data_IF_815963278375
#
_entry.id   IF_815963278375
#
_cell.length_a   1.000
_cell.length_b   1.000
_cell.length_c   1.000
_cell.angle_alpha   90.00
_cell.angle_beta   90.00
_cell.angle_gamma   90.00
#
_symmetry.space_group_name_H-M   'P 1'
#
loop_
_entity.id
_entity.type
_entity.pdbx_description
1 polymer ?
#
# COMPACT_ATOMS: atom_id res chain seq x y z
N UNK A 1 -1.34 19.60 9.26
CA UNK A 1 -0.97 18.29 9.01
C UNK A 1 -1.94 17.63 8.88
N UNK A 2 -2.51 16.98 7.87
CA UNK A 2 -3.66 16.00 8.06
C UNK A 2 -3.85 15.03 9.17
N UNK A 3 -4.57 14.73 9.87
CA UNK A 3 -4.94 13.78 10.91
C UNK A 3 -6.60 13.39 10.46
N UNK A 4 -6.93 11.99 10.15
CA UNK A 4 -7.53 11.41 9.93
C UNK A 4 -8.49 10.88 11.33
N UNK A 5 -9.13 11.37 12.20
CA UNK A 5 -9.94 11.23 13.16
C UNK A 5 -10.70 10.24 13.05
N UNK A 6 -11.39 9.64 11.67
CA UNK A 6 -12.17 8.96 11.40
C UNK A 6 -11.52 8.41 10.40
N UNK A 7 -11.75 7.15 9.68
CA UNK A 7 -11.45 6.46 8.40
C UNK A 7 -12.98 5.98 8.08
N UNK A 8 -13.09 6.52 6.64
CA UNK A 8 -14.47 5.78 6.13
C UNK A 8 -14.52 4.62 5.68
N UNK A 9 -15.00 3.63 5.62
CA UNK A 9 -14.49 2.30 4.94
C UNK A 9 -15.32 2.36 3.41
N UNK A 10 -16.20 3.50 3.16
CA UNK A 10 -16.64 3.31 1.88
C UNK A 10 -15.59 4.24 0.71
N UNK A 11 -15.15 5.39 1.09
CA UNK A 11 -14.35 6.08 0.23
C UNK A 11 -12.79 5.63 0.21
N UNK A 12 -12.20 4.51 1.30
CA UNK A 12 -10.81 4.06 1.56
C UNK A 12 -11.02 2.91 0.94
N UNK A 13 -9.29 2.37 0.46
CA UNK A 13 -8.67 1.33 -0.02
C UNK A 13 -7.48 0.87 0.76
N UNK A 14 -7.04 -0.09 1.16
CA UNK A 14 -5.83 -0.53 1.41
C UNK A 14 -4.80 -0.73 0.31
N UNK A 15 -3.24 -0.79 0.29
CA UNK A 15 -2.69 -0.43 -0.81
C UNK A 15 -1.14 -1.85 0.02
N UNK A 16 -1.50 -3.04 -0.17
CA UNK A 16 -0.06 -4.20 0.50
C UNK A 16 1.01 -4.04 -0.59
N UNK A 17 1.77 -3.51 -0.19
CA UNK A 17 2.60 -2.64 -1.44
C UNK A 17 4.22 -4.00 -0.99
N UNK A 18 4.45 -4.63 -2.31
CA UNK A 18 5.65 -5.80 -2.65
C UNK A 18 6.06 -6.91 -1.28
N UNK A 19 4.82 -7.13 -0.31
CA UNK A 19 4.94 -8.38 0.50
C UNK A 19 5.36 -9.79 -0.14
N UNK A 20 6.58 -9.91 -0.82
CA UNK A 20 6.57 -10.47 -2.09
C UNK A 20 7.83 -12.22 -1.19
N UNK A 21 7.51 -13.42 -1.85
CA UNK A 21 8.52 -14.25 -1.29
C UNK A 21 10.30 -13.67 -1.57
N UNK A 22 10.44 -12.99 -2.65
CA UNK A 22 12.01 -12.15 -2.60
C UNK A 22 12.05 -11.12 -1.45
N UNK A 23 11.31 -10.91 -0.53
CA UNK A 23 11.58 -9.41 0.60
C UNK A 23 11.40 -10.19 1.89
N UNK A 24 10.14 -11.00 1.97
CA UNK A 24 10.24 -11.51 3.84
C UNK A 24 10.38 -12.94 3.55
N UNK A 25 10.44 -13.53 2.52
CA UNK A 25 11.13 -15.30 2.91
C UNK A 25 12.32 -15.47 3.51
N UNK A 26 12.49 -16.41 4.12
CA UNK A 26 13.74 -16.38 5.14
C UNK A 26 14.75 -17.10 3.71
N UNK A 27 16.17 -16.17 3.57
CA UNK A 27 17.10 -16.63 3.00
C UNK A 27 17.11 -15.81 1.26
N UNK A 28 15.56 -15.15 0.91
CA UNK A 28 15.39 -14.48 -0.21
C UNK A 28 16.64 -13.12 -0.49
N UNK A 29 16.49 -13.22 -1.68
CA UNK A 29 17.59 -12.06 -2.16
C UNK A 29 17.69 -10.68 -1.91
N UNK A 30 16.04 -10.35 -1.64
CA UNK A 30 15.76 -8.84 -0.84
C UNK A 30 15.30 -9.29 0.73
N UNK A 31 15.88 -9.97 1.36
CA UNK A 31 15.53 -10.79 2.35
C UNK A 31 15.45 -9.10 3.59
N UNK A 32 14.02 -8.60 4.14
CA UNK A 32 13.60 -7.92 5.23
C UNK A 32 13.43 -8.99 6.43
N UNK A 33 14.22 -9.26 7.43
CA UNK A 33 13.48 -9.83 8.62
C UNK A 33 12.69 -8.89 9.47
N UNK A 34 12.82 -7.48 9.38
CA UNK A 34 12.02 -6.99 9.84
C UNK A 34 10.22 -6.56 9.08
N UNK A 35 10.00 -7.02 8.09
CA UNK A 35 9.32 -7.06 7.10
C UNK A 35 8.82 -8.39 7.21
N UNK A 36 9.27 -9.50 7.56
CA UNK A 36 8.60 -11.03 8.13
C UNK A 36 8.04 -10.82 9.56
N UNK A 37 9.05 -9.80 10.32
CA UNK A 37 8.43 -9.46 11.42
C UNK A 37 7.28 -8.32 11.91
N UNK A 38 6.79 -7.73 10.69
CA UNK A 38 5.61 -6.92 10.38
C UNK A 38 4.48 -7.73 10.10
N UNK A 39 4.65 -9.44 9.79
CA UNK A 39 3.24 -9.36 9.07
C UNK A 39 2.26 -9.86 10.29
N UNK A 40 2.19 -9.90 11.51
CA UNK A 40 1.06 -10.23 12.27
C UNK A 40 0.23 -9.01 12.23
N UNK A 41 1.03 -7.79 12.26
CA UNK A 41 0.20 -6.38 12.24
C UNK A 41 -0.15 -6.18 10.67
N UNK A 42 0.12 -6.60 9.65
CA UNK A 42 -0.23 -6.23 8.46
C UNK A 42 -1.53 -7.53 8.52
N UNK A 43 -1.72 -8.45 9.27
CA UNK A 43 -3.12 -9.47 9.12
C UNK A 43 -3.88 -8.90 9.84
N UNK A 44 -3.73 -8.33 10.82
CA UNK A 44 -4.71 -7.36 11.58
C UNK A 44 -5.57 -6.62 10.45
N UNK A 45 -4.63 -5.96 10.16
CA UNK A 45 -4.98 -4.39 9.33
C UNK A 45 -5.85 -5.36 7.87
N UNK A 46 -5.72 -6.43 7.25
CA UNK A 46 -5.95 -7.13 6.16
C UNK A 46 -7.36 -7.27 6.76
N UNK A 47 -7.57 -8.25 8.19
CA UNK A 47 -8.61 -8.33 8.44
C UNK A 47 -9.94 -7.60 8.92
N UNK A 48 -9.04 -6.33 9.42
CA UNK A 48 -10.15 -5.12 9.71
C UNK A 48 -10.42 -4.97 8.19
N UNK A 49 -9.88 -4.63 7.37
CA UNK A 49 -10.30 -3.97 5.68
C UNK A 49 -11.67 -5.16 4.94
N UNK A 50 -11.11 -6.10 5.46
CA UNK A 50 -11.91 -7.25 4.83
C UNK A 50 -13.63 -7.29 5.78
N UNK A 51 -13.24 -7.11 6.88
CA UNK A 51 -15.00 -7.05 7.94
C UNK A 51 -15.25 -5.59 7.36
N UNK A 52 -14.77 -4.77 6.91
CA UNK A 52 -15.55 -3.61 6.96
C UNK A 52 -15.65 -3.51 5.29
N UNK A 53 -15.33 -3.78 4.55
CA UNK A 53 -15.69 -3.87 2.67
C UNK A 53 -14.44 -2.70 2.78
N UNK A 54 -13.26 -2.43 2.62
CA UNK A 54 -12.48 -2.27 2.29
C UNK A 54 -11.51 -2.41 1.43
N UNK A 55 -11.96 -2.04 0.29
CA UNK A 55 -10.74 -2.86 -0.95
C UNK A 55 -9.53 -3.13 -1.07
N UNK A 56 -9.15 -3.76 -0.63
CA UNK A 56 -7.40 -4.16 -0.52
C UNK A 56 -6.57 -4.72 -2.27
N UNK A 57 -5.88 -3.95 -2.56
CA UNK A 57 -4.85 -3.89 -3.23
C UNK A 57 -3.52 -4.32 -3.51
N UNK A 58 -2.89 -5.31 -3.43
CA UNK A 58 -1.76 -5.67 -3.68
C UNK A 58 -1.07 -5.31 -4.89
N UNK A 59 0.38 -4.62 -4.47
CA UNK A 59 1.05 -4.66 -5.63
C UNK A 59 2.64 -5.62 -5.61
N UNK A 60 3.00 -6.17 -7.25
CA UNK A 60 3.72 -7.30 -6.78
C UNK A 60 5.13 -6.34 -7.94
N UNK A 61 5.96 -6.47 -7.36
CA UNK A 61 7.54 -5.63 -8.41
C UNK A 61 8.06 -6.86 -8.87
N UNK A 62 7.88 -6.97 -10.47
CA UNK A 62 8.31 -8.05 -11.09
C UNK A 62 8.89 -6.79 -12.50
N UNK A 63 9.86 -7.77 -12.73
CA UNK A 63 10.54 -7.40 -14.53
C UNK A 63 10.93 -8.46 -15.21
N UNK A 64 10.47 -7.78 -16.64
CA UNK A 64 10.90 -9.44 -17.83
C UNK A 64 12.22 -10.34 -17.18
N UNK A 65 12.12 -11.86 -17.41
CA UNK A 65 13.76 -12.00 -17.07
C UNK A 65 14.70 -11.70 -18.26
N UNK A 66 14.18 -11.21 -19.15
CA UNK A 66 15.50 -10.68 -20.46
C UNK A 66 15.78 -9.10 -19.60
N UNK A 67 15.31 -8.38 -18.52
CA UNK A 67 15.52 -7.15 -17.90
C UNK A 67 15.75 -6.03 -18.54
N UNK A 68 15.03 -5.79 -20.05
CA UNK A 68 14.46 -5.21 -20.55
C UNK A 68 13.57 -4.05 -20.14
N UNK A 69 12.84 -4.17 -19.13
CA UNK A 69 12.31 -3.19 -18.49
C UNK A 69 12.85 -2.80 -17.12
N UNK A 70 14.31 -2.78 -17.14
CA UNK A 70 14.67 -2.65 -15.31
C UNK A 70 15.38 -1.05 -15.45
N UNK A 71 15.60 -0.96 -16.75
CA UNK A 71 16.13 0.62 -17.03
C UNK A 71 17.42 0.90 -16.20
N UNK A 72 17.25 2.40 -15.14
CA UNK A 72 18.39 2.36 -13.99
C UNK A 72 18.54 1.44 -12.96
N UNK A 73 17.45 0.94 -12.61
CA UNK A 73 17.20 -0.65 -11.76
C UNK A 73 18.59 -1.66 -12.55
N UNK A 74 18.40 -1.52 -13.43
CA UNK A 74 19.78 -2.08 -13.79
C UNK A 74 21.26 -2.19 -13.40
N UNK A 75 21.38 -1.32 -12.33
CA UNK A 75 22.67 -1.24 -11.14
C UNK A 75 22.70 -1.46 -10.13
N UNK A 76 21.28 -1.86 -9.96
CA UNK A 76 21.07 -3.27 -8.41
C UNK A 76 21.62 -4.46 -8.67
N UNK A 77 22.46 -5.01 -7.98
CA UNK A 77 23.18 -6.19 -8.11
C UNK A 77 21.78 -6.92 -7.92
N UNK A 78 21.38 -7.12 -6.92
CA UNK A 78 20.09 -8.65 -6.68
C UNK A 78 19.23 -8.61 -7.84
N UNK A 79 18.73 -7.31 -8.31
CA UNK A 79 17.88 -7.37 -9.45
C UNK A 79 18.26 -7.70 -10.79
N UNK A 80 19.24 -6.83 -11.24
CA UNK A 80 20.25 -6.68 -12.61
C UNK A 80 20.80 -7.90 -12.69
N UNK A 81 21.33 -9.21 -11.98
CA UNK A 81 21.49 -11.08 -12.40
C UNK A 81 20.42 -11.28 -12.35
N UNK A 82 19.08 -10.99 -12.31
CA UNK A 82 18.02 -12.28 -12.27
C UNK A 82 17.92 -12.99 -11.08
N UNK A 83 18.01 -12.38 -10.09
CA UNK A 83 18.41 -13.02 -9.17
C UNK A 83 17.26 -12.42 -7.89
N UNK A 84 16.73 -11.39 -7.93
CA UNK A 84 15.43 -11.28 -7.50
C UNK A 84 14.42 -10.73 -8.89
N UNK A 85 13.22 -10.59 -8.26
CA UNK A 85 11.61 -9.73 -8.76
C UNK A 85 11.92 -10.19 -10.13
N UNK A 86 12.31 -11.25 -10.79
CA UNK A 86 11.81 -12.02 -11.77
C UNK A 86 10.68 -12.15 -12.41
N UNK A 87 9.98 -12.05 -13.14
CA UNK A 87 8.39 -12.20 -13.58
C UNK A 87 8.22 -13.70 -14.08
N UNK A 88 7.25 -14.28 -13.33
CA UNK A 88 6.86 -15.98 -13.73
C UNK A 88 7.49 -16.73 -12.42
N UNK A 89 8.64 -15.80 -11.98
CA UNK A 89 9.55 -16.61 -10.67
C UNK A 89 8.66 -16.56 -9.22
N UNK A 90 8.93 -18.36 -8.87
CA UNK A 90 8.40 -18.46 -7.00
C UNK A 90 8.51 -16.27 -6.44
N UNK A 91 9.95 -15.95 -6.88
CA UNK A 91 10.03 -15.06 -5.59
C UNK A 91 8.79 -13.81 -5.95
N UNK A 92 8.47 -13.69 -7.14
CA UNK A 92 7.47 -12.37 -7.47
C UNK A 92 6.06 -12.89 -6.51
N UNK A 93 5.82 -13.89 -5.87
CA UNK A 93 4.40 -13.94 -5.82
C UNK A 93 4.45 -13.65 -4.67
N UNK A 94 3.13 -13.15 -4.21
CA UNK A 94 2.69 -12.81 -2.72
C UNK A 94 2.91 -13.78 -1.31
N UNK A 95 3.81 -13.28 -0.60
CA UNK A 95 3.86 -13.95 0.80
C UNK A 95 2.59 -14.61 1.26
N UNK A 96 2.89 -16.21 1.30
CA UNK A 96 1.41 -17.02 1.52
C UNK A 96 0.71 -16.79 2.73
N UNK A 97 1.64 -16.10 3.33
CA UNK A 97 0.92 -15.44 4.90
C UNK A 97 -0.10 -14.45 4.95
N UNK A 98 0.10 -13.65 3.67
CA UNK A 98 -1.13 -12.61 3.38
C UNK A 98 -1.72 -12.72 1.71
N UNK A 99 -1.75 -14.01 1.91
CA UNK A 99 -2.39 -14.15 0.33
C UNK A 99 -3.23 -13.90 0.27
N UNK A 100 -3.51 -13.12 -1.09
CA UNK A 100 -4.50 -12.15 -1.59
C UNK A 100 -6.12 -13.01 -1.78
N UNK A 101 -6.97 -12.89 -1.71
CA UNK A 101 -8.21 -13.56 -1.92
C UNK A 101 -8.71 -13.65 -3.83
N UNK A 102 -9.08 -14.16 -4.23
CA UNK A 102 -9.86 -14.38 -5.64
C UNK A 102 -10.69 -12.78 -6.11
N UNK A 103 -11.05 -12.17 -5.31
CA UNK A 103 -11.61 -10.98 -5.58
C UNK A 103 -10.95 -9.80 -5.03
N UNK A 104 -9.36 -10.04 -4.69
CA UNK A 104 -8.65 -8.86 -4.40
C UNK A 104 -7.55 -8.71 -5.44
N UNK A 105 -7.09 -7.47 -5.81
CA UNK A 105 -6.44 -6.91 -6.88
C UNK A 105 -5.09 -6.58 -7.01
N UNK A 106 -4.21 -7.69 -7.77
CA UNK A 106 -2.77 -7.94 -8.13
C UNK A 106 -2.33 -7.16 -8.85
N UNK A 107 -1.54 -5.89 -8.34
CA UNK A 107 -0.75 -5.18 -9.90
C UNK A 107 0.16 -5.83 -9.91
N UNK A 108 1.00 -5.88 -11.17
CA UNK A 108 2.56 -6.00 -11.30
C UNK A 108 2.96 -4.44 -11.33
N UNK A 109 4.13 -3.81 -11.01
CA UNK A 109 4.43 -2.53 -11.17
C UNK A 109 6.19 -2.97 -11.40
N UNK A 110 6.79 -1.87 -11.97
CA UNK A 110 8.60 -2.11 -12.69
C UNK A 110 8.75 -0.85 -12.16
N UNK A 111 8.41 -0.01 -11.20
CA UNK A 111 9.15 1.06 -10.51
C UNK A 111 8.94 0.97 -9.12
N UNK A 112 9.32 2.12 -7.84
CA UNK A 112 8.80 1.92 -6.94
C UNK A 112 7.62 2.38 -6.44
N UNK A 113 7.34 3.29 -6.90
CA UNK A 113 6.00 4.02 -6.82
C UNK A 113 4.71 2.64 -7.48
N UNK A 114 3.79 2.67 -6.85
CA UNK A 114 2.53 1.85 -7.36
C UNK A 114 1.64 2.37 -8.30
N UNK A 115 1.90 3.49 -8.68
CA UNK A 115 1.23 4.58 -9.64
C UNK A 115 1.89 4.49 -10.67
N UNK A 116 3.66 4.50 -10.68
CA UNK A 116 3.88 4.83 -12.46
C UNK A 116 3.84 3.63 -13.17
N UNK A 117 3.03 3.68 -14.02
CA UNK A 117 2.89 2.57 -15.11
C UNK A 117 2.01 1.89 -14.81
N UNK A 118 0.80 2.08 -14.13
CA UNK A 118 0.16 1.21 -13.76
C UNK A 118 -1.49 1.77 -14.01
N UNK A 119 -2.54 0.93 -13.98
CA UNK A 119 -3.48 1.15 -13.59
C UNK A 119 -4.41 1.82 -12.63
N UNK A 120 -3.64 1.52 -11.05
CA UNK A 120 -4.09 1.97 -9.91
C UNK A 120 -4.88 3.02 -10.04
N UNK A 121 -4.33 4.21 -9.93
CA UNK A 121 -5.15 5.30 -10.14
C UNK A 121 -6.57 5.57 -10.85
N UNK A 122 -6.71 4.76 -12.00
CA UNK A 122 -7.98 4.48 -12.53
C UNK A 122 -8.87 3.53 -11.62
N UNK A 123 -8.15 2.53 -10.83
CA UNK A 123 -9.17 1.79 -10.01
C UNK A 123 -9.43 2.43 -9.04
N UNK A 124 -8.43 3.23 -8.37
CA UNK A 124 -9.03 4.02 -7.35
C UNK A 124 -10.14 4.89 -7.35
N UNK A 125 -9.75 5.35 -8.61
CA UNK A 125 -11.20 6.65 -8.80
C UNK A 125 -12.46 5.72 -9.24
N UNK A 126 -11.99 4.78 -9.58
CA UNK A 126 -13.55 3.88 -10.29
C UNK A 126 -13.70 3.42 -8.85
N UNK A 127 -13.32 2.96 -7.90
CA UNK A 127 -14.21 2.52 -6.52
C UNK A 127 -14.20 4.14 -5.80
N UNK A 128 -14.08 5.04 -6.04
CA UNK A 128 -14.72 6.47 -5.15
C UNK A 128 -13.34 6.54 -4.17
N UNK A 129 -12.34 6.05 -4.36
CA UNK A 129 -11.19 5.98 -3.07
C UNK A 129 -10.78 7.30 -3.12
N UNK A 130 -10.72 8.06 -1.76
CA UNK A 130 -10.36 9.27 -1.46
C UNK A 130 -8.98 9.00 -0.58
N UNK A 131 -8.74 8.02 0.35
CA UNK A 131 -7.97 7.72 1.05
C UNK A 131 -7.85 6.22 0.91
N UNK A 132 -6.32 6.43 1.03
CA UNK A 132 -5.42 5.09 0.82
C UNK A 132 -4.33 4.96 1.96
N UNK A 133 -4.77 3.58 2.43
CA UNK A 133 -3.79 2.90 3.44
C UNK A 133 -2.55 2.13 2.69
N UNK A 134 -1.29 2.70 3.43
CA UNK A 134 -0.11 2.24 2.62
C UNK A 134 0.84 1.54 3.63
N UNK A 135 0.71 0.33 3.21
CA UNK A 135 1.57 -0.83 4.43
C UNK A 135 2.57 -1.55 2.96
N UNK A 136 3.44 -2.16 3.86
CA UNK A 136 4.01 -3.65 2.74
C UNK A 136 5.67 -3.47 2.59
N UNK A 137 6.46 -3.45 1.80
CA UNK A 137 7.99 -3.06 2.02
C UNK A 137 8.28 -2.23 0.71
N UNK A 138 9.75 -1.51 0.61
CA UNK A 138 10.19 -0.98 1.47
C UNK A 138 9.62 0.44 2.36
N UNK A 139 9.86 0.67 3.20
CA UNK A 139 9.26 1.80 3.72
C UNK A 139 9.57 2.89 3.42
N UNK A 140 11.21 3.23 3.12
CA UNK A 140 11.70 4.20 2.45
C UNK A 140 11.41 4.42 0.45
N UNK A 141 11.70 2.85 0.17
CA UNK A 141 11.18 3.08 -1.42
C UNK A 141 10.04 3.27 -1.78
N UNK A 142 9.48 1.53 -1.92
CA UNK A 142 8.09 1.43 -2.32
C UNK A 142 7.21 1.71 -1.87
N UNK A 143 6.77 2.01 -0.68
CA UNK A 143 5.78 2.35 0.41
C UNK A 143 6.40 4.12 0.12
N UNK A 144 7.45 4.75 0.55
CA UNK A 144 7.44 5.97 0.49
C UNK A 144 7.05 6.45 -1.14
N UNK A 145 7.64 6.16 -1.84
CA UNK A 145 7.18 6.53 -3.39
C UNK A 145 5.84 6.53 -3.72
N UNK A 146 4.91 5.40 -3.12
CA UNK A 146 3.72 5.11 -3.42
C UNK A 146 3.10 6.02 -2.84
N UNK A 147 3.34 6.59 -1.50
CA UNK A 147 2.71 7.36 -0.35
C UNK A 147 2.79 8.70 -0.83
N UNK A 148 3.62 9.08 -1.99
CA UNK A 148 4.29 10.46 -1.95
C UNK A 148 3.33 10.46 -3.68
N UNK A 149 3.40 10.00 -4.34
CA UNK A 149 2.64 9.75 -5.84
C UNK A 149 1.14 9.66 -5.20
N UNK A 150 0.86 8.91 -4.07
CA UNK A 150 -0.98 8.80 -3.94
C UNK A 150 -1.64 10.77 -3.51
N UNK A 151 -0.70 11.67 -2.70
CA UNK A 151 -0.78 13.17 -2.30
C UNK A 151 -0.34 13.83 -3.05
N UNK A 152 0.47 13.29 -3.99
CA UNK A 152 0.69 14.25 -5.56
C UNK A 152 -0.57 14.14 -6.35
N UNK A 153 -1.65 12.77 -6.35
CA UNK A 153 -2.87 12.56 -6.89
C UNK A 153 -4.28 13.40 -6.10
N UNK A 154 -3.79 13.91 -5.07
CA UNK A 154 -4.82 14.39 -4.13
C UNK A 154 -5.63 12.98 -3.46
N UNK A 155 -5.15 11.86 -3.16
CA UNK A 155 -5.10 10.92 -2.27
C UNK A 155 -5.38 11.51 -1.05
N UNK A 156 -5.66 11.40 0.43
CA UNK A 156 -5.53 10.98 1.59
C UNK A 156 -4.98 9.86 1.79
N UNK A 157 -3.56 9.95 2.59
CA UNK A 157 -2.31 9.14 2.75
C UNK A 157 -2.39 8.66 4.51
N UNK A 158 -3.01 7.60 5.08
CA UNK A 158 -2.50 6.82 5.97
C UNK A 158 -1.39 6.08 5.85
N UNK A 159 -0.69 5.52 6.50
CA UNK A 159 0.58 4.76 6.62
C UNK A 159 0.95 4.09 7.57
N UNK A 160 1.08 3.15 7.67
CA UNK A 160 1.00 1.89 9.02
C UNK A 160 2.59 1.88 9.26
N UNK A 161 2.77 2.39 9.91
CA UNK A 161 3.81 2.29 11.07
C UNK A 161 4.51 1.01 11.41
N UNK A 162 3.54 0.36 11.81
CA UNK A 162 4.03 -1.09 12.10
C UNK A 162 3.47 -1.75 11.78
N UNK A 163 2.84 -2.43 9.96
CA UNK A 163 2.57 -2.66 8.93
C UNK A 163 3.99 -2.08 7.77
N UNK A 164 4.44 -1.69 7.75
CA UNK A 164 5.71 -1.32 7.10
C UNK A 164 7.48 -1.47 7.48
N UNK A 165 8.02 -2.26 6.55
CA UNK A 165 9.40 -2.26 6.99
C UNK A 165 10.48 -2.25 6.25
N UNK A 166 11.63 -2.28 6.40
CA UNK A 166 12.47 -2.43 5.92
C UNK A 166 14.07 -3.00 6.01
N UNK A 167 14.62 -2.86 5.21
CA UNK A 167 16.42 -3.31 5.71
C UNK A 167 17.48 -2.49 6.54
N UNK A 168 18.46 -3.22 6.96
CA UNK A 168 19.41 -1.65 7.22
C UNK A 168 20.29 -1.29 5.41
N UNK A 169 20.92 -0.14 5.72
CA UNK A 169 21.72 0.32 4.51
C UNK A 169 23.25 0.46 5.23
N UNK A 170 24.25 -0.02 4.21
CA UNK A 170 25.45 -0.14 4.45
C UNK A 170 26.02 1.44 4.37
N UNK A 171 27.35 1.50 4.37
CA UNK A 171 28.05 2.66 4.41
C UNK A 171 28.17 3.34 2.44
N UNK A 172 27.01 4.28 2.04
CA UNK A 172 27.71 4.50 0.89
C UNK A 172 28.16 5.72 0.42
N UNK A 173 28.62 6.62 1.63
CA UNK A 173 29.85 7.75 1.72
C UNK A 173 29.08 8.70 2.76
N UNK A 174 27.83 8.19 3.53
CA UNK A 174 27.53 8.94 4.38
C UNK A 174 26.84 8.01 5.90
N UNK A 175 28.00 7.30 6.15
CA UNK A 175 27.07 6.05 7.14
C UNK A 175 26.34 5.54 6.88
N UNK A 176 26.48 4.01 7.65
CA UNK A 176 25.48 3.19 7.65
C UNK A 176 24.26 3.64 8.24
N UNK A 177 23.23 3.33 8.04
CA UNK A 177 21.93 2.66 9.03
C UNK A 177 21.48 1.40 9.23
N UNK A 178 20.68 1.17 10.24
CA UNK A 178 20.04 -0.01 10.84
C UNK A 178 18.27 0.40 10.09
N UNK A 179 17.77 -0.74 9.70
CA UNK A 179 16.79 -0.75 9.15
C UNK A 179 15.71 0.22 9.95
N UNK A 180 15.67 0.15 11.78
CA UNK A 180 14.91 0.81 12.29
C UNK A 180 15.17 2.41 12.34
N UNK A 181 16.03 2.51 12.23
CA UNK A 181 17.11 4.10 12.07
C UNK A 181 16.37 4.60 10.09
N UNK A 182 16.34 3.60 9.43
CA UNK A 182 15.87 4.34 7.95
C UNK A 182 14.34 4.03 8.25
N UNK A 183 13.76 3.33 8.71
CA UNK A 183 12.19 3.16 8.78
C UNK A 183 11.67 4.61 9.53
N UNK A 184 12.25 4.84 10.96
CA UNK A 184 12.18 5.51 11.73
C UNK A 184 12.08 7.59 11.09
N UNK A 185 13.52 7.63 10.30
CA UNK A 185 13.85 8.39 9.56
C UNK A 185 12.32 9.15 8.70
N UNK A 186 12.21 7.79 7.91
CA UNK A 186 11.22 8.19 6.81
C UNK A 186 9.48 8.26 6.95
N UNK A 187 9.73 7.58 8.41
CA UNK A 187 7.82 8.08 8.89
C UNK A 187 8.01 9.15 9.30
N UNK A 188 9.00 9.85 10.15
CA UNK A 188 9.49 10.95 10.41
C UNK A 188 8.81 12.35 9.25
N UNK A 189 9.50 11.57 8.03
CA UNK A 189 9.42 12.70 6.52
C UNK A 189 8.24 12.72 6.22
N UNK A 190 7.34 11.34 6.20
CA UNK A 190 6.42 10.97 5.84
C UNK A 190 5.30 12.09 6.91
N UNK A 191 4.94 11.63 7.99
CA UNK A 191 4.22 12.68 9.06
C UNK A 191 4.17 13.74 9.28
N UNK A 192 5.41 14.53 8.35
CA UNK A 192 5.30 16.22 8.46
C UNK A 192 4.52 17.02 7.92
N UNK A 193 4.26 16.23 6.65
CA UNK A 193 3.84 16.92 5.20
C UNK A 193 3.12 16.14 3.91
N UNK A 194 3.18 14.28 4.08
CA UNK A 194 2.72 13.63 3.25
C UNK A 194 1.72 12.61 3.86
N UNK A 195 1.84 12.03 4.55
CA UNK A 195 0.77 11.05 5.27
C UNK A 195 0.47 11.45 6.91
N UNK A 196 -0.72 10.22 7.11
CA UNK A 196 -1.28 10.59 8.46
C UNK A 196 -0.67 9.10 8.91
N UNK A 197 0.39 9.13 9.57
CA UNK A 197 1.41 8.15 9.79
C UNK A 197 0.62 7.45 11.17
N UNK A 198 0.33 6.22 11.37
CA UNK A 198 -0.50 5.73 12.38
C UNK A 198 -0.21 4.33 12.52
N UNK A 199 -0.06 3.67 13.91
CA UNK A 199 -0.22 2.23 14.24
C UNK A 199 -1.52 1.51 13.80
N UNK A 200 -1.55 0.05 13.52
CA UNK A 200 -2.61 -0.85 13.04
C UNK A 200 -3.42 -0.63 13.88
N UNK A 201 -3.23 -0.67 15.51
CA UNK A 201 -4.48 -0.58 16.61
C UNK A 201 -4.63 0.58 16.11
N UNK A 202 -4.28 1.68 15.76
CA UNK A 202 -5.04 3.39 16.02
C UNK A 202 -5.87 2.98 14.60
N UNK A 203 -5.38 2.95 13.65
CA UNK A 203 -6.36 2.57 12.27
C UNK A 203 -7.51 2.01 12.51
N UNK A 204 -7.56 0.53 13.06
CA UNK A 204 -8.52 -0.24 13.70
C UNK A 204 -9.95 0.92 14.25
N UNK A 205 -9.04 1.66 15.44
CA UNK A 205 -10.16 2.03 16.29
C UNK A 205 -10.84 3.24 15.35
N UNK A 206 -10.24 3.44 14.44
CA UNK A 206 -10.89 4.81 13.47
C UNK A 206 -11.60 4.28 12.48
N UNK A 207 -11.35 2.68 11.90
CA UNK A 207 -12.46 2.51 11.28
C UNK A 207 -13.74 1.97 12.32
N UNK A 208 -13.47 1.42 13.01
CA UNK A 208 -14.66 1.37 13.88
C UNK A 208 -15.46 1.81 14.43
N UNK A 209 -15.15 3.18 14.42
CA UNK A 209 -15.73 4.36 15.07
C UNK A 209 -16.72 5.03 13.67
N UNK A 210 -16.69 4.43 12.91
CA UNK A 210 -17.87 4.52 11.69
C UNK A 210 -18.95 3.43 11.42
N UNK A 211 -19.98 4.38 11.80
CA UNK A 211 -21.16 3.26 11.98
C UNK A 211 -21.31 2.61 10.78
N UNK A 212 -21.57 1.19 10.30
CA UNK A 212 -22.05 0.43 9.07
C UNK A 212 -23.27 1.68 8.62
N UNK A 213 -22.93 1.48 7.35
CA UNK A 213 -24.52 2.61 6.70
C UNK A 213 -25.89 1.28 6.79
N UNK A 214 -25.50 0.24 6.46
CA UNK A 214 -26.55 -0.44 6.84
C UNK A 214 -27.68 -0.51 8.05
N UNK A 215 -27.06 0.01 9.15
CA UNK A 215 -28.07 -0.04 10.50
C UNK A 215 -28.96 1.17 10.59
N UNK A 216 -29.26 1.91 9.55
CA UNK A 216 -30.12 2.93 9.77
C UNK A 216 -31.63 2.32 8.96
N UNK A 217 -32.45 2.65 9.30
CA UNK A 217 -33.84 2.51 8.94
C UNK A 217 -34.06 3.07 7.46
N UNK A 218 -34.49 2.30 6.85
CA UNK A 218 -34.56 2.85 5.26
C UNK A 218 -35.66 3.67 5.19
N UNK A 219 -34.51 5.13 5.30
CA UNK A 219 -35.68 6.24 4.81
C UNK A 219 -35.78 6.41 3.61
N UNK A 220 -37.27 6.59 3.44
CA UNK A 220 -37.75 6.50 2.03
C UNK A 220 -37.21 7.93 1.28
N UNK A 221 -37.03 8.19 0.31
CA UNK A 221 -36.37 8.61 -0.54
C UNK A 221 -36.95 8.60 -2.06
N UNK A 222 -38.13 8.81 -1.84
CA UNK A 222 -39.48 8.78 -3.03
C UNK A 222 -40.42 9.54 -2.93
N UNK A 223 -39.88 11.23 -2.23
CA UNK A 223 -40.78 12.01 -2.81
C UNK A 223 -40.14 13.25 -3.23
N UNK A 224 -40.13 13.46 -3.78
CA UNK A 224 -39.43 15.52 -5.20
C UNK A 224 -39.16 15.52 -6.55
N UNK A 225 -39.10 14.46 -6.87
CA UNK A 225 -39.04 14.92 -8.45
C UNK A 225 -40.51 15.64 -9.40
N UNK A 226 -40.28 16.66 -9.10
CA UNK A 226 -41.56 17.69 -9.77
C UNK A 226 -40.59 18.04 -11.19
N UNK A 227 -41.11 17.81 -12.04
CA UNK A 227 -41.54 18.67 -13.19
C UNK A 227 -40.37 19.64 -13.19
N UNK A 228 -39.25 19.71 -14.05
CA UNK A 228 -39.05 20.87 -14.82
C UNK A 228 -39.33 20.70 -16.03
N UNK A 229 -40.11 21.77 -16.52
CA UNK A 229 -41.07 21.87 -17.19
C UNK A 229 -39.51 22.89 -18.72
N UNK A 230 -39.86 22.12 -20.09
CA UNK A 230 -39.16 22.48 -21.13
C UNK A 230 -39.96 23.76 -21.25
N UNK A 231 -39.09 25.01 -21.64
CA UNK A 231 -40.28 25.90 -22.74
C UNK A 231 -39.31 26.19 -23.37
N UNK A 232 -40.45 26.67 -24.20
CA UNK A 232 -40.03 26.01 -26.20
C UNK A 232 -38.60 27.15 -26.38
#
# INVERSE_FOLDING_TARGET
>A
MYTAERIDPSTTAMIVVDVQNDFVAKGAPLESSAGRAMLPQLQRALTCCREHDIPVIYTAHAHRAGGCDLGLLANDRPIAGGGALVDGSPGVAIYPAIAPRDDEIVITKHRFSAFYGTDLEIILRGLGVTTVVITGVTTENCCHATARDAFFRDFQVVFLSDATATVDYPDLGYGSMSAEEVHRATLVILARDTADVITTETFIGRVATVPNVGDGPAADLMDGITHVALVP
#
